data_IF_372928190240
#
_entry.id   IF_372928190240
#
_cell.length_a   1.000
_cell.length_b   1.000
_cell.length_c   1.000
_cell.angle_alpha   90.00
_cell.angle_beta   90.00
_cell.angle_gamma   90.00
#
_symmetry.space_group_name_H-M   'P 1'
#
loop_
_entity.id
_entity.type
_entity.pdbx_description
1 polymer ?
#
# COMPACT_ATOMS: atom_id res chain seq x y z
N UNK A 1 -7.36 -11.54 -10.44
CA UNK A 1 -6.16 -11.91 -9.87
C UNK A 1 -6.16 -12.51 -8.55
N UNK A 2 -5.43 -13.38 -8.03
CA UNK A 2 -5.56 -13.82 -6.95
C UNK A 2 -4.40 -14.03 -6.25
N UNK A 3 -4.17 -13.82 -4.72
CA UNK A 3 -3.06 -13.76 -3.46
C UNK A 3 -2.42 -14.70 -3.90
N UNK A 4 -2.39 -15.88 -4.39
CA UNK A 4 -1.66 -16.72 -4.93
C UNK A 4 -0.55 -15.99 -5.68
N UNK A 5 -1.13 -15.11 -6.72
CA UNK A 5 0.34 -14.55 -7.80
C UNK A 5 0.67 -13.16 -7.11
N UNK A 6 0.71 -13.13 -5.74
CA UNK A 6 1.09 -11.99 -5.06
C UNK A 6 2.29 -12.77 -4.12
N UNK A 7 3.45 -12.01 -4.13
CA UNK A 7 4.57 -12.49 -3.15
C UNK A 7 4.09 -12.40 -1.88
N UNK A 8 3.96 -13.02 -0.57
CA UNK A 8 3.71 -12.85 0.71
C UNK A 8 5.02 -11.92 1.25
N UNK A 9 4.84 -11.50 2.21
CA UNK A 9 5.67 -10.87 2.91
C UNK A 9 5.87 -10.13 4.21
N UNK A 10 6.98 -9.72 5.40
CA UNK A 10 6.86 -9.44 6.63
C UNK A 10 7.07 -7.79 6.88
N UNK A 11 6.16 -7.16 7.05
CA UNK A 11 5.94 -6.25 7.46
C UNK A 11 7.00 -5.79 8.79
N UNK A 12 7.88 -4.68 8.47
CA UNK A 12 8.59 -4.37 9.42
C UNK A 12 8.25 -3.13 10.10
N UNK A 13 9.13 -2.13 11.54
CA UNK A 13 9.29 -1.10 11.56
C UNK A 13 10.31 -0.32 11.91
N UNK A 14 10.76 0.16 11.03
CA UNK A 14 12.18 0.93 11.38
C UNK A 14 11.83 2.33 12.55
N UNK A 15 12.30 2.45 13.89
CA UNK A 15 12.37 3.37 15.09
C UNK A 15 12.65 4.00 14.06
N UNK A 16 11.80 5.68 14.78
CA UNK A 16 12.29 7.08 14.32
C UNK A 16 13.76 7.14 14.24
N UNK A 17 14.80 7.47 13.75
CA UNK A 17 15.72 8.51 14.09
C UNK A 17 17.30 7.69 13.00
N UNK A 18 16.83 6.55 12.20
CA UNK A 18 18.18 6.25 11.73
C UNK A 18 17.93 6.99 10.16
N UNK A 19 18.57 8.59 9.91
CA UNK A 19 18.59 9.46 9.21
C UNK A 19 20.01 8.97 8.42
N UNK A 20 20.07 7.65 8.35
CA UNK A 20 21.21 7.51 7.09
C UNK A 20 20.51 8.07 5.91
N UNK A 21 21.05 8.41 4.52
CA UNK A 21 20.21 7.50 3.48
C UNK A 21 20.72 6.68 3.08
N UNK A 22 20.04 5.86 3.00
CA UNK A 22 20.20 4.72 2.76
C UNK A 22 20.40 4.46 1.29
N UNK A 23 21.42 3.65 0.81
CA UNK A 23 22.06 3.23 -0.78
C UNK A 23 20.79 3.85 -1.44
N UNK A 24 20.64 3.96 -2.51
CA UNK A 24 19.58 3.74 -4.12
C UNK A 24 19.65 2.42 -4.28
N UNK A 25 18.65 1.46 -3.70
CA UNK A 25 18.67 0.10 -3.95
C UNK A 25 17.78 -0.62 -5.35
N UNK A 26 17.03 0.68 -5.66
CA UNK A 26 16.04 -0.03 -7.08
C UNK A 26 15.24 1.63 -6.94
N UNK A 27 14.81 1.24 -7.78
CA UNK A 27 13.18 2.68 -8.61
C UNK A 27 11.83 1.14 -8.55
N UNK A 28 11.35 1.91 -7.21
CA UNK A 28 9.97 1.32 -7.19
C UNK A 28 9.11 1.99 -6.97
N UNK A 29 7.74 1.84 -7.10
CA UNK A 29 6.51 2.14 -7.17
C UNK A 29 5.53 1.18 -7.11
N UNK A 30 4.69 1.80 -6.34
CA UNK A 30 3.11 0.82 -5.52
C UNK A 30 2.62 0.53 -7.13
N UNK A 31 2.56 -1.12 -7.38
CA UNK A 31 1.65 -1.42 -8.43
C UNK A 31 -0.14 -0.89 -8.20
N UNK A 32 -0.71 0.33 -8.82
CA UNK A 32 -1.46 0.14 -8.63
C UNK A 32 -3.02 -0.36 -9.51
N UNK A 33 -1.96 -0.76 -10.74
CA UNK A 33 -3.19 -1.63 -11.75
C UNK A 33 -3.51 -2.83 -10.80
N UNK A 34 -2.14 -3.31 -10.94
CA UNK A 34 -2.10 -5.08 -9.64
C UNK A 34 -2.88 -4.59 -8.73
N UNK A 35 -2.94 -3.33 -7.80
CA UNK A 35 -3.53 -3.14 -6.54
C UNK A 35 -5.64 -2.72 -7.02
N UNK A 36 -5.82 -2.55 -7.96
CA UNK A 36 -6.88 -1.99 -8.52
C UNK A 36 -7.72 -3.76 -8.87
N UNK A 37 -6.73 -4.19 -9.89
CA UNK A 37 -7.54 -5.06 -9.86
C UNK A 37 -7.47 -6.49 -8.37
N UNK A 38 -6.80 -6.54 -8.00
CA UNK A 38 -6.68 -7.33 -6.83
C UNK A 38 -8.32 -6.74 -6.11
N UNK A 39 -8.38 -5.64 -6.08
CA UNK A 39 -9.64 -5.40 -4.76
C UNK A 39 -11.19 -5.60 -5.91
N UNK A 40 -11.00 -4.85 -6.67
CA UNK A 40 -12.02 -5.63 -8.10
C UNK A 40 -12.44 -6.92 -7.73
N UNK A 41 -11.76 -7.85 -8.28
CA UNK A 41 -11.71 -9.44 -8.32
C UNK A 41 -12.11 -10.00 -7.07
N UNK A 42 -11.26 -9.49 -5.92
CA UNK A 42 -11.72 -10.34 -4.74
C UNK A 42 -11.89 -9.03 -3.33
N UNK A 43 -13.43 -8.09 -3.96
CA UNK A 43 -13.39 -7.34 -2.80
C UNK A 43 -14.83 -8.03 -2.20
N UNK A 44 -15.29 -9.70 -1.89
CA UNK A 44 -16.44 -10.07 -1.20
C UNK A 44 -15.79 -10.83 -0.17
N UNK A 45 -14.27 -11.36 -0.43
CA UNK A 45 -13.60 -11.61 0.94
C UNK A 45 -12.69 -10.56 1.72
N UNK A 46 -12.30 -9.64 1.28
CA UNK A 46 -11.59 -8.42 2.12
C UNK A 46 -12.35 -7.47 2.39
N UNK A 47 -11.98 -6.76 3.70
CA UNK A 47 -12.68 -6.12 4.54
C UNK A 47 -11.62 -4.82 4.29
N UNK A 48 -10.56 -4.76 4.20
CA UNK A 48 -9.94 -3.24 4.30
C UNK A 48 -7.92 -3.62 3.77
N UNK A 49 -7.65 -2.52 2.61
CA UNK A 49 -6.52 -2.78 2.21
C UNK A 49 -6.03 -1.72 2.33
N UNK A 50 -4.49 -1.66 2.74
CA UNK A 50 -3.74 -0.70 3.56
C UNK A 50 -2.22 -0.80 2.36
N UNK A 51 -1.68 0.57 2.29
CA UNK A 51 -0.34 0.44 1.00
C UNK A 51 0.13 1.10 1.96
N UNK A 52 1.75 0.47 1.66
CA UNK A 52 2.92 1.03 2.64
C UNK A 52 4.44 0.87 2.03
N UNK A 53 5.04 1.22 2.79
CA UNK A 53 6.67 0.22 2.75
C UNK A 53 7.09 -0.67 3.75
N UNK A 54 7.22 -1.84 3.15
CA UNK A 54 7.03 -2.68 4.10
C UNK A 54 8.66 -2.74 5.16
N UNK A 55 8.98 -1.99 4.64
CA UNK A 55 10.61 -1.68 5.56
C UNK A 55 10.43 -0.56 6.53
N UNK A 56 9.29 0.54 6.50
CA UNK A 56 8.68 1.32 7.36
C UNK A 56 7.29 1.18 7.93
N UNK A 57 6.56 0.82 7.70
CA UNK A 57 5.33 0.56 7.49
C UNK A 57 4.45 1.38 8.48
N UNK A 58 4.62 1.23 9.85
CA UNK A 58 4.03 2.11 10.49
C UNK A 58 4.14 3.79 10.23
N UNK A 59 4.99 4.05 9.72
CA UNK A 59 5.70 5.55 9.50
C UNK A 59 4.84 6.23 7.99
N UNK A 60 4.66 4.92 7.02
CA UNK A 60 4.42 5.23 5.60
C UNK A 60 3.24 4.35 5.19
N UNK A 61 2.55 3.77 5.54
CA UNK A 61 1.47 2.97 5.35
C UNK A 61 0.27 3.94 5.19
N UNK A 62 -1.10 3.99 4.33
CA UNK A 62 -2.30 3.96 4.46
C UNK A 62 -3.52 3.25 3.96
N UNK A 63 -4.75 3.97 4.14
CA UNK A 63 -5.86 3.05 3.58
C UNK A 63 -6.29 3.26 2.51
N UNK A 64 -6.42 2.42 1.59
CA UNK A 64 -7.06 2.13 0.03
C UNK A 64 -8.00 2.31 -0.12
N UNK A 65 -8.76 1.49 0.32
CA UNK A 65 -10.04 1.04 0.81
C UNK A 65 -10.60 0.01 1.80
N UNK A 66 -11.93 0.39 1.92
CA UNK A 66 -12.63 -0.79 3.48
C UNK A 66 -14.20 -0.70 3.05
N UNK A 67 -14.81 -1.55 3.29
CA UNK A 67 -15.83 -1.95 3.00
C UNK A 67 -16.96 -1.02 3.14
N UNK A 68 -17.10 0.18 4.16
CA UNK A 68 -17.78 0.81 4.84
C UNK A 68 -17.76 1.96 3.22
N UNK A 69 -16.34 2.69 2.84
CA UNK A 69 -16.49 3.88 2.62
C UNK A 69 -16.11 3.48 0.61
N UNK A 70 -15.65 2.22 0.51
CA UNK A 70 -14.89 1.73 -0.95
C UNK A 70 -14.12 2.31 -0.63
N UNK A 71 -13.59 2.95 -2.05
CA UNK A 71 -12.02 3.46 -2.27
C UNK A 71 -11.68 4.94 -1.31
N UNK A 72 -10.86 4.90 -1.05
CA UNK A 72 -10.67 6.38 -0.79
C UNK A 72 -10.30 7.32 -1.27
N UNK A 73 -10.61 8.22 -1.83
CA UNK A 73 -10.29 9.44 -3.00
C UNK A 73 -9.46 10.36 -2.46
N UNK A 74 -8.09 10.59 -3.28
CA UNK A 74 -7.25 12.24 -3.04
C UNK A 74 -6.52 11.39 -1.84
N UNK A 75 -5.43 11.73 -1.70
CA UNK A 75 -4.42 12.23 -0.93
C UNK A 75 -4.74 13.68 -0.77
N UNK A 76 -5.05 14.25 0.59
CA UNK A 76 -5.87 15.37 0.63
C UNK A 76 -6.72 15.72 0.54
N UNK A 77 -7.82 14.87 0.39
CA UNK A 77 -9.59 15.45 0.75
C UNK A 77 -9.83 16.21 2.10
N UNK A 78 -9.95 17.21 2.15
CA UNK A 78 -9.88 18.11 3.65
C UNK A 78 -11.01 17.67 4.79
N UNK A 79 -12.01 16.85 4.48
CA UNK A 79 -12.88 15.69 5.06
C UNK A 79 -12.36 14.64 5.42
N UNK A 80 -11.60 14.28 6.81
CA UNK A 80 -11.58 14.17 7.58
C UNK A 80 -11.92 12.38 7.81
N UNK A 81 -11.48 11.43 8.38
CA UNK A 81 -9.84 10.88 9.01
C UNK A 81 -8.92 10.21 8.63
N UNK A 82 -7.79 11.10 9.31
CA UNK A 82 -6.31 10.23 9.23
C UNK A 82 -5.81 9.91 7.84
N UNK A 83 -5.16 11.65 7.51
CA UNK A 83 -3.80 11.62 7.13
C UNK A 83 -2.98 10.06 5.97
N UNK A 84 -3.64 9.19 5.59
CA UNK A 84 -2.95 8.59 4.24
C UNK A 84 -2.57 9.12 2.96
N UNK A 85 -1.91 10.28 3.27
CA UNK A 85 -1.37 10.84 1.96
C UNK A 85 0.15 9.52 1.83
N UNK A 86 -0.23 8.72 1.30
CA UNK A 86 0.73 7.26 0.86
C UNK A 86 1.57 7.77 -0.14
N UNK A 87 3.22 8.34 -0.47
CA UNK A 87 3.47 8.49 -1.84
C UNK A 87 4.11 6.86 -1.59
N UNK A 88 3.55 6.22 -2.74
CA UNK A 88 4.31 5.02 -2.92
C UNK A 88 5.43 4.17 -3.65
N UNK A 89 6.21 5.12 -3.59
CA UNK A 89 7.70 5.01 -4.64
C UNK A 89 8.37 5.21 -3.58
N UNK A 90 9.74 4.33 -3.60
CA UNK A 90 10.66 4.44 -2.56
C UNK A 90 12.15 3.66 -3.91
N UNK A 91 12.86 4.40 -3.37
CA UNK A 91 14.54 3.99 -3.78
C UNK A 91 15.42 3.18 -2.89
N UNK A 92 14.31 2.70 -1.67
CA UNK A 92 14.96 1.47 -0.84
C UNK A 92 14.20 0.71 -0.18
N UNK A 93 12.95 1.24 0.00
CA UNK A 93 12.18 0.26 0.46
C UNK A 93 11.21 -0.83 -0.59
N UNK A 94 10.44 -1.26 0.06
CA UNK A 94 9.42 -2.29 -1.09
C UNK A 94 7.91 -1.68 -1.02
N UNK A 95 7.65 -1.40 -1.95
CA UNK A 95 6.25 -0.95 -1.80
C UNK A 95 5.58 -2.42 -1.69
N UNK A 96 4.26 -2.13 -0.68
CA UNK A 96 3.50 -3.80 -0.07
C UNK A 96 2.37 -2.99 0.14
N UNK A 97 1.52 -4.00 0.01
CA UNK A 97 0.03 -3.71 0.91
C UNK A 97 -0.09 -4.79 1.93
N UNK A 98 -1.07 -4.02 3.06
CA UNK A 98 -1.77 -5.33 3.59
C UNK A 98 -3.16 -5.25 3.57
N UNK A 99 -3.54 -7.01 3.34
CA UNK A 99 -5.06 -7.19 3.40
C UNK A 99 -5.75 -7.62 4.51
N UNK A 100 -6.93 -6.93 5.10
CA UNK A 100 -7.85 -7.66 6.20
C UNK A 100 -8.65 -8.45 5.30
N UNK A 101 -9.14 -9.58 5.90
CA UNK A 101 -9.85 -10.44 5.05
C UNK A 101 -11.01 -9.82 6.39
N UNK A 102 -12.54 -10.29 6.00
CA UNK A 102 -13.97 -10.52 6.85
C UNK A 102 -13.54 -11.24 7.56
N UNK A 103 -12.61 -12.42 7.98
CA UNK A 103 -12.12 -13.30 8.79
C UNK A 103 -11.56 -12.95 10.08
N UNK A 104 -11.11 -11.45 9.90
CA UNK A 104 -10.19 -10.61 10.82
C UNK A 104 -8.68 -10.81 10.62
N UNK A 105 -8.42 -11.73 9.73
CA UNK A 105 -6.97 -12.12 9.50
C UNK A 105 -6.62 -11.24 8.02
N UNK A 106 -5.05 -10.85 8.73
CA UNK A 106 -4.09 -9.99 8.04
C UNK A 106 -3.36 -10.72 6.90
N UNK A 107 -2.83 -10.43 5.88
CA UNK A 107 -1.76 -10.90 5.02
C UNK A 107 -1.12 -9.49 4.36
N UNK A 108 0.64 -9.53 4.46
CA UNK A 108 1.17 -8.30 3.88
C UNK A 108 1.29 -9.25 2.61
N UNK A 109 1.79 -8.22 1.38
CA UNK A 109 2.04 -8.71 -0.29
C UNK A 109 2.91 -7.74 -0.43
N UNK A 110 4.00 -7.71 -1.08
CA UNK A 110 4.99 -6.71 -2.10
C UNK A 110 4.09 -6.55 -3.12
N UNK A 111 4.00 -5.30 -3.34
CA UNK A 111 3.18 -4.75 -4.48
C UNK A 111 3.59 -3.65 -5.24
N UNK A 112 4.67 -4.24 -6.15
CA UNK A 112 5.48 -2.86 -6.82
C UNK A 112 5.59 -3.39 -8.27
N UNK A 113 6.15 -1.83 -8.94
CA UNK A 113 6.45 -2.35 -10.26
C UNK A 113 7.56 -0.98 -10.42
N UNK A 114 8.55 -1.50 -11.42
CA UNK A 114 9.80 -0.48 -11.47
C UNK A 114 8.94 0.61 -11.65
N UNK A 115 9.63 2.11 -11.34
CA UNK A 115 8.89 3.55 -11.37
C UNK A 115 9.55 4.20 -9.94
N UNK A 116 9.20 5.34 -10.22
CA UNK A 116 9.80 6.66 -9.55
C UNK A 116 9.18 7.64 -9.52
N UNK A 117 7.65 7.41 -10.15
CA UNK A 117 6.22 8.83 -10.51
C UNK A 117 5.87 8.73 -8.84
N UNK A 118 6.25 9.91 -7.76
CA UNK A 118 5.63 10.22 -6.34
C UNK A 118 3.96 10.29 -7.36
N UNK A 119 3.94 11.11 -8.12
CA UNK A 119 2.68 12.00 -8.42
C UNK A 119 1.29 10.56 -8.61
N UNK A 120 1.65 9.28 -9.16
CA UNK A 120 0.76 8.91 -9.30
C UNK A 120 -0.30 8.46 -8.60
N UNK A 121 -1.49 8.43 -8.96
CA UNK A 121 -2.76 8.02 -8.05
C UNK A 121 -3.80 7.42 -8.68
N UNK A 122 -4.63 6.77 -8.27
CA UNK A 122 -5.36 5.68 -8.82
C UNK A 122 -6.71 5.73 -8.43
N UNK A 123 -7.86 6.64 -9.41
CA UNK A 123 -8.61 7.18 -8.91
C UNK A 123 -10.33 6.43 -8.60
N UNK A 124 -9.91 4.86 -8.87
CA UNK A 124 -11.06 4.13 -8.59
C UNK A 124 -12.46 3.80 -9.43
N UNK A 125 -12.22 3.71 -11.08
CA UNK A 125 -13.17 3.63 -11.82
C UNK A 125 -14.26 2.54 -11.21
#
# INVERSE_FOLDING_TARGET
MDFIDLTPIQLRHTPLGTRQQDPKLHDWQLDWEKLAALIRDNGDVMAVVQAGLAEDWLNTQGTIWDEEWGYHRYPNDNREPDDTVFWAASTWATPAILVTFHNELTRAFACYREGRDPDFHYLGR
#
